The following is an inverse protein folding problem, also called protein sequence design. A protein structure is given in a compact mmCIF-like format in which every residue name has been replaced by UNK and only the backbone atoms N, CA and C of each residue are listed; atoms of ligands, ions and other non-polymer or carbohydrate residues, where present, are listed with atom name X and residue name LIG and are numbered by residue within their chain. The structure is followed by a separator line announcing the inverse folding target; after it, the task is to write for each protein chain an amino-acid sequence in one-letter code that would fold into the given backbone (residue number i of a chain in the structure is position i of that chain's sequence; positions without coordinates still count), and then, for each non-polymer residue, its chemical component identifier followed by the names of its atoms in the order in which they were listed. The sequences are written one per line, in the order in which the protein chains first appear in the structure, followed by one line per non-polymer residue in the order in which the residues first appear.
data_IF_908980253610
#
_entry.id   IF_908980253610
#
_cell.length_a   1.000
_cell.length_b   1.000
_cell.length_c   1.000
_cell.angle_alpha   90.00
_cell.angle_beta   90.00
_cell.angle_gamma   90.00
#
_symmetry.space_group_name_H-M   'P 1'
#
loop_
_entity.id
_entity.type
_entity.pdbx_description
1 polymer ?
#
# COMPACT_ATOMS: atom_id res chain seq x y z
N UNK A 1 52.78 13.41 -18.92
CA UNK A 1 51.72 12.57 -19.46
C UNK A 1 51.50 10.91 -18.38
N UNK A 2 50.66 11.40 -17.40
CA UNK A 2 50.47 10.45 -16.72
C UNK A 2 48.82 9.59 -16.64
N UNK A 3 49.03 8.54 -16.41
CA UNK A 3 48.09 7.39 -16.38
C UNK A 3 46.42 7.78 -15.79
N UNK A 4 45.16 7.56 -15.99
CA UNK A 4 44.56 7.45 -15.31
C UNK A 4 43.67 5.99 -15.48
N UNK A 5 43.95 4.79 -15.27
CA UNK A 5 43.06 3.69 -15.27
C UNK A 5 41.60 3.93 -14.51
N UNK A 6 40.57 4.39 -15.14
CA UNK A 6 38.86 4.40 -14.24
C UNK A 6 37.91 2.33 -14.48
N UNK A 7 38.13 2.02 -13.46
CA UNK A 7 37.63 0.99 -13.03
C UNK A 7 36.73 0.53 -13.61
N UNK A 8 36.67 -1.01 -13.75
CA UNK A 8 34.84 -1.22 -14.29
C UNK A 8 33.98 -1.55 -13.61
N UNK A 9 32.70 -1.06 -14.08
CA UNK A 9 31.11 -0.97 -13.19
C UNK A 9 30.94 -2.62 -13.77
N UNK A 10 31.53 -3.70 -13.15
CA UNK A 10 31.00 -4.59 -13.00
C UNK A 10 29.96 -5.25 -12.43
N UNK A 11 28.53 -4.50 -12.17
CA UNK A 11 27.51 -4.29 -11.37
C UNK A 11 26.62 -5.25 -11.29
N UNK A 12 26.63 -6.13 -9.65
CA UNK A 12 25.83 -7.09 -9.88
C UNK A 12 24.99 -8.22 -10.36
N UNK A 13 24.34 -7.13 -10.97
CA UNK A 13 23.23 -7.52 -12.07
C UNK A 13 23.86 -8.81 -13.53
N UNK A 14 25.10 -8.45 -13.53
CA UNK A 14 25.52 -9.10 -14.46
C UNK A 14 26.02 -10.71 -14.95
N UNK A 15 26.12 -11.34 -13.53
CA UNK A 15 26.12 -12.83 -13.06
C UNK A 15 25.39 -13.70 -12.89
N UNK A 16 24.27 -13.08 -12.54
CA UNK A 16 23.21 -14.18 -12.22
C UNK A 16 23.03 -15.07 -13.81
N UNK A 17 22.43 -14.67 -14.88
CA UNK A 17 21.88 -14.70 -16.34
C UNK A 17 22.99 -15.44 -17.02
N UNK A 18 23.10 -16.51 -16.98
CA UNK A 18 23.83 -17.69 -17.61
C UNK A 18 22.94 -19.07 -17.60
N UNK A 19 21.78 -19.32 -18.34
CA UNK A 19 21.48 -20.97 -19.34
C UNK A 19 21.59 -20.45 -20.56
N UNK A 20 22.19 -21.05 -21.02
CA UNK A 20 22.35 -21.36 -22.52
C UNK A 20 21.19 -22.51 -23.08
N UNK A 21 19.78 -22.57 -24.11
CA UNK A 21 20.52 -23.05 -25.12
C UNK A 21 19.04 -22.68 -26.40
N UNK A 22 18.25 -22.00 -25.91
CA UNK A 22 16.70 -21.59 -26.59
C UNK A 22 16.65 -20.02 -26.65
N UNK A 23 17.93 -19.35 -26.36
CA UNK A 23 17.64 -17.84 -25.72
C UNK A 23 17.76 -17.33 -26.95
N UNK A 24 18.20 -17.49 -28.05
CA UNK A 24 19.01 -16.42 -28.99
C UNK A 24 18.29 -15.95 -29.71
N UNK A 25 17.26 -16.24 -30.68
CA UNK A 25 16.44 -15.01 -31.44
C UNK A 25 15.71 -14.51 -30.58
N UNK A 26 15.16 -15.35 -29.31
CA UNK A 26 13.94 -14.79 -28.82
C UNK A 26 14.34 -13.55 -27.99
N UNK A 27 15.55 -13.43 -27.06
CA UNK A 27 16.35 -12.14 -27.25
C UNK A 27 16.12 -11.36 -27.61
N UNK A 28 16.88 -12.01 -28.81
CA UNK A 28 16.99 -10.35 -30.11
C UNK A 28 15.86 -9.57 -30.63
N UNK A 29 14.62 -10.30 -30.72
CA UNK A 29 13.19 -10.04 -30.88
C UNK A 29 12.97 -8.92 -29.60
N UNK A 30 13.41 -9.67 -28.45
CA UNK A 30 12.87 -8.88 -26.90
C UNK A 30 13.78 -7.48 -27.04
N UNK A 31 14.67 -7.60 -27.19
CA UNK A 31 15.99 -6.42 -26.76
C UNK A 31 15.93 -5.22 -27.72
N UNK A 32 15.22 -5.88 -29.39
CA UNK A 32 14.81 -4.94 -30.23
C UNK A 32 13.60 -4.11 -29.79
N UNK A 33 12.46 -4.68 -29.38
CA UNK A 33 11.00 -3.98 -28.39
C UNK A 33 11.52 -3.23 -27.13
N UNK A 34 12.37 -3.43 -26.90
CA UNK A 34 12.54 -2.71 -25.74
C UNK A 34 12.90 -1.19 -26.21
N UNK A 35 14.64 -1.28 -27.35
CA UNK A 35 14.88 -0.18 -27.62
C UNK A 35 13.96 1.20 -28.58
N UNK A 36 12.99 -0.12 -29.21
CA UNK A 36 11.67 0.52 -29.87
C UNK A 36 10.99 1.77 -28.80
N UNK A 37 10.59 1.21 -27.54
CA UNK A 37 10.01 1.72 -26.72
C UNK A 37 10.77 2.97 -26.20
N UNK A 38 12.10 2.52 -25.83
CA UNK A 38 13.29 3.72 -25.23
C UNK A 38 13.34 4.64 -25.93
N UNK A 39 13.10 4.38 -27.29
CA UNK A 39 13.60 5.84 -28.21
C UNK A 39 11.96 6.25 -29.28
N UNK A 40 11.00 5.58 -28.70
CA UNK A 40 9.95 5.98 -29.29
C UNK A 40 9.71 7.83 -28.21
N UNK A 41 9.16 8.61 -28.88
CA UNK A 41 8.85 10.24 -28.85
C UNK A 41 7.46 10.36 -28.07
N UNK A 42 6.67 8.93 -27.40
CA UNK A 42 5.79 8.76 -26.16
C UNK A 42 6.65 9.45 -24.91
N UNK A 43 5.26 9.99 -24.27
CA UNK A 43 5.83 10.00 -22.82
C UNK A 43 5.67 9.13 -21.88
N UNK A 44 6.88 9.45 -20.48
CA UNK A 44 6.89 8.76 -19.96
C UNK A 44 5.58 8.02 -18.87
N UNK A 45 4.64 7.79 -18.83
CA UNK A 45 3.64 7.43 -18.69
C UNK A 45 3.04 5.83 -19.78
N UNK A 46 2.92 6.56 -20.94
CA UNK A 46 2.75 5.61 -22.37
C UNK A 46 4.04 4.63 -22.48
N UNK A 47 5.40 5.11 -22.15
CA UNK A 47 6.11 4.10 -22.08
C UNK A 47 6.43 3.08 -21.09
N UNK A 48 5.57 3.61 -19.72
CA UNK A 48 5.24 2.54 -18.36
C UNK A 48 4.56 1.21 -19.34
N UNK A 49 3.06 2.11 -19.77
CA UNK A 49 2.33 0.93 -20.36
C UNK A 49 2.65 -0.06 -21.23
N UNK A 50 3.50 0.59 -22.39
CA UNK A 50 3.69 -0.54 -23.49
C UNK A 50 4.54 -1.10 -22.90
N UNK A 51 6.00 -1.27 -21.78
CA UNK A 51 6.81 -2.04 -20.74
C UNK A 51 5.90 -3.19 -20.23
N UNK A 52 5.13 -2.40 -19.75
CA UNK A 52 3.97 -3.72 -19.04
C UNK A 52 3.67 -4.61 -19.89
N UNK A 53 2.59 -3.97 -21.18
CA UNK A 53 2.29 -4.95 -22.08
C UNK A 53 3.44 -6.10 -22.46
N UNK A 54 4.31 -5.42 -22.89
CA UNK A 54 5.74 -6.19 -23.28
C UNK A 54 5.77 -7.41 -21.97
N UNK A 55 5.76 -6.82 -20.69
CA UNK A 55 5.99 -7.62 -19.93
C UNK A 55 4.92 -8.88 -19.80
N UNK A 56 3.95 -8.77 -20.01
CA UNK A 56 2.86 -9.23 -20.07
C UNK A 56 2.98 -10.65 -21.03
N UNK A 57 3.50 -10.10 -22.21
CA UNK A 57 3.44 -11.00 -23.33
C UNK A 57 4.28 -12.33 -23.27
N UNK A 58 5.99 -11.58 -22.84
CA UNK A 58 6.67 -12.07 -22.57
C UNK A 58 6.58 -13.45 -21.48
N UNK A 59 5.65 -13.18 -20.04
CA UNK A 59 5.44 -13.94 -19.18
C UNK A 59 4.28 -15.09 -19.84
N UNK A 60 3.15 -14.64 -20.93
CA UNK A 60 2.70 -15.90 -21.05
C UNK A 60 3.26 -16.36 -22.34
N UNK A 61 4.45 -16.17 -22.62
CA UNK A 61 5.43 -16.92 -23.30
C UNK A 61 6.31 -17.75 -22.46
N UNK A 62 6.06 -17.42 -20.95
CA UNK A 62 6.83 -18.21 -20.28
C UNK A 62 8.14 -17.94 -20.04
N UNK A 63 8.70 -16.90 -20.76
CA UNK A 63 9.92 -16.06 -20.82
C UNK A 63 10.12 -15.63 -19.71
N UNK A 64 10.07 -16.11 -18.42
CA UNK A 64 10.79 -14.96 -17.51
C UNK A 64 11.43 -14.11 -17.21
N UNK A 65 12.42 -14.38 -17.44
CA UNK A 65 13.85 -13.36 -17.20
C UNK A 65 13.36 -12.06 -18.09
N UNK A 66 12.94 -11.98 -19.65
CA UNK A 66 12.47 -10.79 -20.48
C UNK A 66 10.87 -10.13 -19.59
N UNK A 67 9.69 -11.17 -19.37
CA UNK A 67 8.96 -10.29 -18.13
C UNK A 67 9.71 -9.62 -17.03
N UNK A 68 10.66 -10.28 -16.41
CA UNK A 68 11.31 -9.54 -15.23
C UNK A 68 11.94 -7.99 -15.42
N UNK A 69 12.85 -7.97 -17.07
CA UNK A 69 13.71 -6.96 -17.68
C UNK A 69 12.78 -6.11 -18.08
N UNK A 70 12.02 -6.67 -18.48
CA UNK A 70 10.49 -5.16 -18.61
C UNK A 70 10.16 -4.96 -18.19
N UNK A 71 9.32 -5.24 -16.98
CA UNK A 71 8.52 -4.82 -15.61
C UNK A 71 9.89 -3.77 -14.75
N UNK A 72 11.35 -4.17 -14.55
CA UNK A 72 12.47 -3.52 -14.04
C UNK A 72 12.10 -2.32 -15.17
N UNK A 73 12.00 -2.40 -16.60
CA UNK A 73 12.22 -0.91 -16.89
C UNK A 73 11.00 -0.39 -17.16
N UNK A 74 9.91 -0.54 -16.60
CA UNK A 74 8.52 0.17 -16.48
C UNK A 74 8.80 0.74 -15.23
N UNK A 75 9.56 0.23 -14.56
CA UNK A 75 9.88 0.77 -13.09
C UNK A 75 10.73 1.92 -13.21
N UNK A 76 11.79 2.05 -14.15
CA UNK A 76 12.58 3.13 -14.34
C UNK A 76 12.22 4.45 -15.06
N UNK A 77 10.92 3.62 -16.06
CA UNK A 77 10.40 4.89 -17.17
C UNK A 77 9.15 5.56 -15.87
N UNK A 78 9.05 5.17 -14.61
CA UNK A 78 8.36 6.20 -13.38
C UNK A 78 8.97 7.49 -13.59
N UNK A 79 8.15 8.12 -13.63
CA UNK A 79 8.70 9.79 -12.93
C UNK A 79 8.84 9.89 -12.21
N UNK A 80 9.97 10.07 -12.06
CA UNK A 80 10.68 10.92 -10.48
C UNK A 80 9.99 11.43 -10.08
N UNK A 81 10.36 12.10 -8.40
CA UNK A 81 9.23 12.90 -7.71
C UNK A 81 10.06 14.38 -8.08
N UNK A 82 9.42 14.95 -8.67
CA UNK A 82 9.76 16.73 -8.81
C UNK A 82 10.54 17.22 -7.69
N UNK A 83 11.36 18.18 -8.21
CA UNK A 83 12.28 18.86 -7.11
C UNK A 83 11.38 19.69 -6.70
N UNK A 84 11.35 20.57 -5.28
CA UNK A 84 10.60 21.88 -4.63
C UNK A 84 10.53 22.64 -5.87
N UNK A 85 11.69 22.69 -6.84
CA UNK A 85 11.89 23.65 -7.95
C UNK A 85 10.77 23.64 -9.11
N UNK A 86 10.43 22.20 -9.26
CA UNK A 86 9.50 21.36 -10.56
C UNK A 86 8.34 21.70 -9.86
N UNK A 87 8.16 21.57 -8.35
CA UNK A 87 6.75 21.45 -7.99
C UNK A 87 6.39 23.35 -8.45
N UNK A 88 7.32 23.94 -8.55
CA UNK A 88 6.80 25.49 -8.30
C UNK A 88 6.35 25.94 -9.46
N UNK A 89 6.90 25.46 -10.66
CA UNK A 89 6.38 25.37 -12.32
C UNK A 89 5.63 24.51 -13.08
N UNK A 90 5.15 23.22 -11.87
CA UNK A 90 4.08 22.55 -12.70
C UNK A 90 2.60 23.46 -11.97
N UNK A 91 2.67 24.47 -11.49
CA UNK A 91 1.53 25.05 -11.49
C UNK A 91 0.63 26.03 -12.40
N UNK A 92 2.13 26.08 -13.87
CA UNK A 92 2.18 26.75 -14.96
C UNK A 92 1.12 25.79 -15.89
N UNK A 93 1.29 24.21 -15.71
CA UNK A 93 1.02 23.01 -16.77
C UNK A 93 -0.42 22.89 -16.48
N UNK A 94 -1.32 23.62 -16.67
CA UNK A 94 -3.02 23.52 -16.71
C UNK A 94 -2.66 22.94 -17.59
N UNK A 95 -2.69 21.75 -18.15
CA UNK A 95 -3.74 21.21 -19.28
C UNK A 95 -3.38 19.15 -18.77
N UNK A 96 -3.66 18.57 -18.04
CA UNK A 96 -3.79 17.15 -18.38
C UNK A 96 -4.89 16.44 -16.98
N UNK A 97 -5.86 15.56 -17.02
CA UNK A 97 -6.46 15.45 -15.94
C UNK A 97 -5.98 14.68 -14.83
N UNK A 98 -4.83 14.78 -14.56
CA UNK A 98 -4.30 14.80 -13.53
C UNK A 98 -4.00 15.62 -12.53
N UNK A 99 -4.40 15.88 -11.41
CA UNK A 99 -4.15 16.88 -10.02
C UNK A 99 -3.10 17.16 -9.81
N UNK A 100 -1.83 15.88 -9.69
CA UNK A 100 -0.73 16.59 -9.70
C UNK A 100 0.50 15.26 -9.43
N UNK A 101 1.86 15.66 -9.50
CA UNK A 101 2.65 14.66 -9.93
C UNK A 101 2.77 13.21 -8.96
N UNK A 102 2.35 13.85 -7.86
CA UNK A 102 2.34 12.16 -6.92
C UNK A 102 0.99 11.18 -6.93
N UNK A 103 0.13 12.21 -7.40
CA UNK A 103 -0.79 11.20 -8.20
C UNK A 103 0.02 10.12 -9.53
N UNK A 104 0.37 11.07 -10.00
CA UNK A 104 0.93 10.28 -11.37
C UNK A 104 1.72 9.18 -11.30
N UNK A 105 2.90 8.99 -10.32
CA UNK A 105 3.72 8.17 -9.34
C UNK A 105 2.67 7.26 -9.05
N UNK A 106 1.98 7.24 -8.40
CA UNK A 106 1.22 6.31 -7.43
C UNK A 106 0.06 5.55 -8.94
N UNK A 107 -0.55 5.90 -9.89
CA UNK A 107 -1.39 5.56 -10.85
C UNK A 107 -0.28 4.48 -11.50
N UNK A 108 1.27 4.84 -11.89
CA UNK A 108 2.13 4.04 -12.51
C UNK A 108 2.56 3.02 -11.67
N UNK A 109 2.42 2.92 -10.32
CA UNK A 109 2.62 2.04 -9.59
C UNK A 109 1.54 1.12 -9.90
N UNK A 110 0.87 1.57 -9.47
CA UNK A 110 -0.67 0.70 -9.65
C UNK A 110 -0.72 -0.18 -10.56
N UNK A 111 -0.37 0.28 -11.73
CA UNK A 111 -0.51 -0.17 -13.19
C UNK A 111 0.15 -0.87 -12.99
N UNK A 112 1.77 -1.02 -12.50
CA UNK A 112 2.90 -2.10 -12.88
C UNK A 112 2.85 -3.54 -11.87
N UNK A 113 2.17 -2.73 -10.93
CA UNK A 113 1.68 -4.03 -9.85
C UNK A 113 0.55 -4.90 -10.09
N UNK A 114 -0.77 -3.99 -10.68
CA UNK A 114 -1.88 -5.37 -11.38
C UNK A 114 -1.19 -5.59 -12.30
N UNK A 115 -0.77 -5.10 -13.41
CA UNK A 115 -0.27 -6.06 -14.70
C UNK A 115 1.15 -7.27 -14.23
N UNK A 116 1.58 -6.60 -12.63
CA UNK A 116 2.37 -7.98 -12.10
C UNK A 116 1.71 -8.71 -11.32
N UNK A 117 0.88 -8.68 -10.69
CA UNK A 117 -0.59 -9.98 -10.28
C UNK A 117 -1.17 -10.59 -10.79
N UNK A 118 -1.22 -10.23 -12.61
CA UNK A 118 -2.01 -10.62 -13.59
C UNK A 118 -0.67 -11.97 -14.40
N UNK A 119 0.69 -11.88 -13.61
CA UNK A 119 1.82 -12.68 -14.32
C UNK A 119 2.04 -13.81 -13.71
N UNK A 120 2.79 -14.71 -14.20
CA UNK A 120 2.91 -16.05 -13.38
C UNK A 120 4.39 -15.86 -12.67
N UNK A 121 4.51 -14.38 -12.27
CA UNK A 121 6.33 -14.15 -11.45
C UNK A 121 5.52 -14.87 -9.84
N UNK A 122 7.39 -14.96 -9.85
CA UNK A 122 7.26 -15.46 -8.20
C UNK A 122 7.45 -14.57 -7.50
N UNK A 123 7.21 -14.81 -6.13
CA UNK A 123 7.10 -13.66 -4.94
C UNK A 123 8.24 -13.07 -4.61
N UNK A 124 9.38 -14.18 -5.03
CA UNK A 124 10.94 -13.39 -5.20
C UNK A 124 11.17 -12.74 -6.15
N UNK A 125 10.89 -12.96 -7.65
CA UNK A 125 10.92 -11.77 -8.85
C UNK A 125 10.46 -10.77 -8.43
N UNK A 126 8.58 -10.61 -7.58
CA UNK A 126 8.23 -9.40 -7.46
C UNK A 126 9.06 -8.56 -6.34
N UNK A 127 9.51 -8.90 -5.93
CA UNK A 127 10.37 -8.34 -4.50
C UNK A 127 11.16 -8.07 -4.71
N UNK A 128 11.93 -8.69 -6.19
CA UNK A 128 13.24 -7.90 -6.63
C UNK A 128 13.00 -7.04 -7.39
N UNK A 129 11.92 -7.05 -8.42
CA UNK A 129 11.43 -5.67 -9.08
C UNK A 129 11.22 -4.56 -8.21
N UNK A 130 10.25 -4.73 -7.13
CA UNK A 130 10.03 -3.95 -6.38
C UNK A 130 10.79 -3.27 -5.80
N UNK A 131 12.00 -3.92 -5.47
CA UNK A 131 13.41 -3.03 -4.88
C UNK A 131 14.00 -2.12 -5.96
N UNK A 132 13.65 -2.20 -7.17
CA UNK A 132 14.45 -1.17 -7.69
C UNK A 132 13.42 -0.23 -8.14
N UNK A 133 12.64 -0.02 -6.87
CA UNK A 133 11.37 1.26 -7.19
C UNK A 133 12.08 2.26 -6.43
N UNK A 134 12.12 3.46 -6.62
CA UNK A 134 12.23 4.78 -5.84
C UNK A 134 11.26 4.88 -4.59
N UNK A 135 10.31 4.30 -4.40
CA UNK A 135 9.52 3.94 -2.86
C UNK A 135 9.49 2.71 -3.42
N UNK A 136 10.29 1.81 -2.91
CA UNK A 136 10.02 0.84 -2.50
C UNK A 136 8.95 0.14 -1.64
N UNK A 137 8.99 0.44 -0.67
CA UNK A 137 8.07 0.60 0.31
C UNK A 137 6.25 0.61 0.17
N UNK A 138 6.29 1.70 -0.56
CA UNK A 138 4.83 1.97 -0.72
C UNK A 138 4.53 1.31 -2.18
N UNK A 139 5.34 0.76 -2.98
CA UNK A 139 5.30 0.46 -4.13
C UNK A 139 5.04 -1.42 -3.86
N UNK A 140 5.44 -1.95 -2.64
CA UNK A 140 5.78 -3.34 -2.20
C UNK A 140 3.80 -3.19 -1.20
N UNK A 141 3.64 -2.38 -0.80
CA UNK A 141 2.24 -1.94 -0.12
C UNK A 141 1.12 -2.45 -1.25
N UNK A 142 1.53 -1.42 -2.19
CA UNK A 142 0.35 -1.61 -3.82
C UNK A 142 0.22 -2.83 -4.23
N UNK A 143 1.51 -4.01 -4.21
CA UNK A 143 1.14 -4.94 -4.70
C UNK A 143 1.02 -6.14 -3.81
N UNK A 144 0.99 -5.82 -2.45
CA UNK A 144 0.02 -6.56 -1.67
C UNK A 144 -1.25 -6.07 -2.36
N UNK A 145 -1.68 -5.16 -2.17
CA UNK A 145 -3.36 -4.55 -2.77
C UNK A 145 -3.67 -5.16 -3.94
N UNK A 146 -2.66 -5.08 -4.87
CA UNK A 146 -3.29 -5.76 -6.58
C UNK A 146 -3.15 -7.65 -6.33
N UNK A 147 -2.16 -7.80 -5.41
CA UNK A 147 -2.44 -9.59 -5.38
C UNK A 147 -3.67 -10.09 -4.74
N UNK A 148 -3.99 -9.11 -3.91
CA UNK A 148 -4.96 -9.75 -3.06
C UNK A 148 -6.42 -9.86 -3.85
N UNK A 149 -6.25 -8.58 -4.50
CA UNK A 149 -7.27 -8.32 -5.71
C UNK A 149 -7.78 -9.37 -6.76
N UNK A 150 -6.47 -9.92 -7.04
CA UNK A 150 -6.40 -10.71 -7.79
C UNK A 150 -6.30 -12.57 -7.47
N UNK A 151 -6.78 -12.33 -6.87
CA UNK A 151 -7.00 -13.52 -5.79
C UNK A 151 -5.75 -14.25 -5.33
N UNK A 152 -5.04 -13.76 -5.25
CA UNK A 152 -3.10 -14.28 -4.92
C UNK A 152 -2.97 -14.09 -3.74
N UNK A 153 -3.90 -14.44 -2.26
CA UNK A 153 -3.56 -13.84 -1.16
C UNK A 153 -2.42 -14.55 -0.50
N UNK A 154 -2.13 -16.12 -0.87
CA UNK A 154 -1.00 -16.33 -0.29
C UNK A 154 0.28 -15.76 -0.82
N UNK A 155 0.09 -15.16 -1.94
CA UNK A 155 1.81 -14.48 -2.16
C UNK A 155 1.75 -12.97 -2.04
N UNK A 156 0.81 -12.13 -1.77
CA UNK A 156 -0.25 -11.14 -1.25
C UNK A 156 0.51 -10.85 0.60
N UNK A 157 0.33 -12.20 0.90
CA UNK A 157 1.04 -12.22 2.33
C UNK A 157 2.28 -12.88 2.68
N UNK A 158 3.10 -12.94 1.37
CA UNK A 158 4.62 -13.69 1.70
C UNK A 158 5.36 -12.38 1.24
N UNK A 159 4.24 -11.05 0.68
CA UNK A 159 5.11 -10.30 0.10
C UNK A 159 5.04 -9.19 1.66
N UNK A 160 3.84 -9.45 2.18
CA UNK A 160 3.74 -8.26 3.22
C UNK A 160 4.69 -9.11 4.64
N UNK A 161 5.25 -9.95 4.89
CA UNK A 161 5.91 -10.57 5.81
C UNK A 161 7.55 -10.14 5.62
N UNK A 162 7.31 -10.41 4.16
CA UNK A 162 9.15 -9.93 4.26
C UNK A 162 9.12 -8.48 4.04
N UNK A 163 8.30 -7.32 3.72
CA UNK A 163 8.72 -6.29 3.93
C UNK A 163 9.67 -6.03 5.12
N UNK A 164 10.49 -5.08 4.92
CA UNK A 164 11.22 -4.32 5.71
C UNK A 164 10.61 -4.22 6.98
N UNK A 165 11.24 -3.82 8.63
CA UNK A 165 10.56 -3.33 9.57
C UNK A 165 10.96 -2.49 9.24
N UNK A 166 11.89 -1.58 8.52
CA UNK A 166 11.85 -0.74 8.81
C UNK A 166 10.76 0.62 7.56
N UNK A 167 9.69 -0.17 7.07
CA UNK A 167 8.91 0.09 6.14
C UNK A 167 7.60 0.04 7.75
N UNK A 168 7.58 0.09 8.58
CA UNK A 168 6.75 0.21 9.37
C UNK A 168 5.15 0.57 9.39
N UNK A 169 5.04 1.90 8.64
CA UNK A 169 3.88 2.06 8.36
C UNK A 169 2.96 1.15 7.18
N UNK A 170 3.95 1.35 6.32
CA UNK A 170 3.29 0.61 4.95
C UNK A 170 3.20 -0.77 5.43
N UNK A 171 4.08 -1.62 6.16
CA UNK A 171 3.60 -2.76 6.51
C UNK A 171 2.82 -2.79 7.94
N UNK A 172 2.13 -2.13 8.45
CA UNK A 172 0.88 -2.69 9.37
C UNK A 172 -0.13 -2.39 8.27
N UNK A 173 0.03 -1.09 7.27
CA UNK A 173 -1.25 -1.01 6.06
C UNK A 173 -1.14 -2.25 5.52
N UNK A 174 -0.47 -2.85 5.01
CA UNK A 174 -0.48 -4.33 4.36
C UNK A 174 -1.04 -5.80 5.00
N UNK A 175 -0.70 -5.36 6.83
CA UNK A 175 -1.31 -6.68 7.06
C UNK A 175 -2.73 -6.15 7.34
N UNK A 176 -3.10 -5.00 7.58
CA UNK A 176 -4.65 -4.33 8.30
C UNK A 176 -5.12 -4.59 6.63
N UNK A 177 -5.33 -4.11 5.79
CA UNK A 177 -5.18 -4.40 4.31
C UNK A 177 -6.16 -6.18 3.87
N UNK A 178 -4.72 -6.95 4.05
CA UNK A 178 -5.14 -8.25 4.17
C UNK A 178 -6.12 -8.52 5.20
N UNK A 179 -6.26 -8.36 6.60
CA UNK A 179 -7.13 -8.71 7.57
C UNK A 179 -8.32 -8.17 6.84
N UNK A 180 -8.78 -6.81 6.35
CA UNK A 180 -10.42 -6.72 5.72
C UNK A 180 -9.94 -7.17 4.54
N UNK A 181 -9.71 -8.14 3.71
CA UNK A 181 -9.96 -9.05 2.90
C UNK A 181 -10.11 -10.67 3.15
N UNK A 182 -9.89 -11.01 4.55
CA UNK A 182 -9.37 -12.59 5.02
C UNK A 182 -10.57 -12.50 5.44
N UNK A 183 -11.34 -13.81 5.93
CA UNK A 183 -12.41 -14.56 6.30
C UNK A 183 -11.93 -15.32 7.37
N UNK A 184 -12.94 -15.09 8.84
CA UNK A 184 -13.26 -16.00 9.92
C UNK A 184 -11.57 -15.59 10.41
N UNK A 185 -11.02 -17.03 11.36
CA UNK A 185 -10.49 -16.77 11.91
C UNK A 185 -8.92 -15.95 11.19
N UNK A 186 -8.83 -16.18 9.66
CA UNK A 186 -7.67 -15.77 9.36
C UNK A 186 -7.47 -13.96 9.69
N UNK A 187 -8.80 -13.06 9.37
CA UNK A 187 -9.13 -12.05 9.71
C UNK A 187 -8.46 -11.61 11.36
N UNK A 188 -8.84 -12.31 12.46
CA UNK A 188 -8.30 -12.12 13.46
C UNK A 188 -6.58 -12.00 14.05
N UNK A 189 -6.62 -13.14 13.28
CA UNK A 189 -4.98 -13.64 13.27
C UNK A 189 -3.89 -12.25 12.24
N UNK A 190 -4.53 -11.97 11.33
CA UNK A 190 -3.81 -10.86 10.73
C UNK A 190 -4.08 -9.14 11.20
N UNK A 191 -5.72 -8.79 11.91
CA UNK A 191 -5.46 -7.99 12.68
C UNK A 191 -4.50 -7.91 13.73
N UNK A 192 -4.81 -8.72 14.65
CA UNK A 192 -3.29 -9.01 15.95
C UNK A 192 -2.15 -8.54 15.29
N UNK A 193 -1.67 -8.93 14.33
CA UNK A 193 -0.40 -8.76 13.92
C UNK A 193 -0.29 -7.61 13.54
N UNK A 194 -1.28 -6.79 12.74
CA UNK A 194 -1.18 -5.70 12.75
C UNK A 194 -1.11 -4.70 13.94
N UNK A 195 -1.99 -4.93 14.75
CA UNK A 195 -1.96 -4.53 16.31
C UNK A 195 -0.50 -4.36 16.84
N UNK A 196 0.09 -5.42 17.06
CA UNK A 196 1.56 -6.00 17.36
C UNK A 196 2.56 -4.95 16.65
N UNK A 197 2.46 -4.78 15.49
CA UNK A 197 3.07 -3.98 14.67
C UNK A 197 2.93 -2.13 15.33
N UNK A 198 1.94 -1.94 14.93
CA UNK A 198 1.47 -0.79 15.73
C UNK A 198 1.86 -0.22 17.11
N UNK A 199 2.09 -1.42 18.17
CA UNK A 199 2.35 -1.38 19.31
C UNK A 199 3.91 -1.79 19.54
N UNK A 200 4.53 -1.74 18.19
CA UNK A 200 5.95 -1.81 18.05
C UNK A 200 6.82 -0.46 18.13
N UNK A 201 5.79 0.58 17.44
CA UNK A 201 6.05 2.03 17.11
C UNK A 201 6.75 2.78 18.20
N UNK A 202 7.65 3.60 17.93
CA UNK A 202 8.42 3.98 19.31
C UNK A 202 7.92 5.36 19.84
N UNK A 203 6.79 5.69 18.61
CA UNK A 203 6.65 7.42 18.88
C UNK A 203 4.66 7.13 19.29
N UNK A 204 4.68 7.29 20.48
CA UNK A 204 3.63 7.20 21.31
C UNK A 204 2.05 7.60 20.27
N UNK A 205 2.58 8.63 19.46
CA UNK A 205 1.24 9.68 18.84
C UNK A 205 0.91 8.80 17.48
N UNK A 206 2.36 8.15 16.97
CA UNK A 206 1.75 7.42 15.57
C UNK A 206 1.31 5.55 16.01
N UNK A 207 1.93 5.14 17.32
CA UNK A 207 1.42 4.32 17.95
C UNK A 207 -0.48 4.12 18.14
N UNK A 208 -0.59 5.11 19.10
CA UNK A 208 -1.86 5.31 18.72
C UNK A 208 -2.72 5.33 17.85
N UNK A 209 -2.49 6.49 16.72
CA UNK A 209 -3.16 6.32 15.55
C UNK A 209 -3.21 5.48 14.46
N UNK A 210 -2.30 4.52 14.49
CA UNK A 210 -2.13 3.23 13.81
C UNK A 210 -3.11 2.14 14.24
N UNK A 211 -2.56 1.90 15.81
CA UNK A 211 -4.20 1.19 16.68
C UNK A 211 -5.44 1.89 16.32
N UNK A 212 -5.69 2.82 16.59
CA UNK A 212 -7.30 3.14 16.21
C UNK A 212 -7.75 2.95 14.65
N UNK A 213 -6.78 3.42 13.41
CA UNK A 213 -7.13 2.94 12.73
C UNK A 213 -7.67 1.29 11.98
N UNK A 214 -6.28 0.33 12.90
CA UNK A 214 -6.51 -0.65 12.75
C UNK A 214 -8.11 -1.24 13.40
N UNK A 215 -8.30 -0.45 14.31
CA UNK A 215 -9.31 -1.12 15.59
C UNK A 215 -10.97 -0.47 14.68
N UNK A 216 -10.80 0.57 14.24
CA UNK A 216 -12.15 0.91 12.80
C UNK A 216 -12.52 0.00 12.09
N UNK A 217 -11.04 -0.37 11.21
CA UNK A 217 -10.92 -2.13 10.11
C UNK A 217 -11.07 -2.99 11.06
N UNK A 218 -11.14 -3.45 11.95
CA UNK A 218 -11.62 -4.71 12.28
C UNK A 218 -13.29 -4.42 13.14
N UNK A 219 -13.70 -3.56 13.10
CA UNK A 219 -15.12 -3.20 13.21
C UNK A 219 -15.79 -3.48 11.61
N UNK A 220 -15.29 -2.77 11.04
CA UNK A 220 -15.84 -2.73 9.43
C UNK A 220 -15.82 -4.36 8.90
N UNK A 221 -15.13 -4.92 9.97
CA UNK A 221 -14.83 -6.48 9.23
C UNK A 221 -15.34 -7.19 10.26
N UNK A 222 -16.96 -6.50 11.00
CA UNK A 222 -17.57 -6.93 11.78
C UNK A 222 -16.94 -7.90 13.48
N UNK A 223 -15.24 -7.46 13.85
CA UNK A 223 -15.07 -8.27 14.63
C UNK A 223 -14.75 -7.19 16.09
N UNK A 224 -16.00 -6.96 16.34
CA UNK A 224 -16.32 -5.57 17.01
C UNK A 224 -16.04 -5.91 18.34
N UNK A 225 -16.31 -7.27 18.89
CA UNK A 225 -15.86 -8.08 20.23
C UNK A 225 -14.62 -7.52 20.47
N UNK A 226 -13.48 -8.38 19.31
CA UNK A 226 -12.10 -7.63 19.10
C UNK A 226 -11.64 -6.32 19.34
N UNK A 227 -12.17 -5.91 18.73
CA UNK A 227 -11.86 -4.10 18.57
C UNK A 227 -12.43 -3.18 19.44
N UNK A 228 -13.74 -3.73 20.49
CA UNK A 228 -13.43 -3.26 21.18
C UNK A 228 -12.64 -3.42 22.04
N UNK A 229 -12.50 -4.42 22.55
CA UNK A 229 -11.15 -5.14 23.77
C UNK A 229 -9.91 -4.26 23.29
N UNK A 230 -9.35 -3.94 22.45
CA UNK A 230 -8.17 -3.37 21.70
C UNK A 230 -8.28 -1.36 21.82
N UNK A 231 -9.65 -1.05 21.97
CA UNK A 231 -9.51 -0.02 21.44
C UNK A 231 -10.01 0.63 23.39
N UNK A 232 -9.95 -0.42 24.36
CA UNK A 232 -10.01 0.27 25.69
C UNK A 232 -9.14 0.05 26.31
N UNK A 233 -7.97 -0.58 25.94
CA UNK A 233 -6.43 -0.33 25.79
C UNK A 233 -5.43 0.04 25.22
N UNK A 234 -6.08 1.34 24.26
CA UNK A 234 -5.20 2.71 23.98
C UNK A 234 -5.05 3.61 25.17
N UNK A 235 -3.66 3.96 25.22
CA UNK A 235 -3.47 4.88 26.25
C UNK A 235 -3.55 6.13 26.06
N UNK A 236 -3.55 6.40 24.85
CA UNK A 236 -3.81 8.26 24.37
C UNK A 236 -5.83 8.33 24.18
N UNK A 237 -5.87 8.65 25.28
CA UNK A 237 -7.34 9.37 25.73
C UNK A 237 -8.19 9.96 24.66
N UNK A 238 -7.57 10.40 23.92
CA UNK A 238 -8.01 10.97 22.50
C UNK A 238 -8.28 9.84 21.58
N UNK A 239 -7.52 8.98 21.15
CA UNK A 239 -7.53 7.97 20.02
C UNK A 239 -8.48 6.60 20.48
N UNK A 240 -8.64 6.86 22.42
CA UNK A 240 -9.38 5.75 22.80
C UNK A 240 -10.44 6.02 22.08
N UNK A 241 -11.15 7.68 22.67
CA UNK A 241 -12.63 7.84 22.42
C UNK A 241 -12.92 7.97 20.95
N UNK A 242 -11.61 8.52 19.99
CA UNK A 242 -12.22 7.95 18.80
C UNK A 242 -12.17 6.79 17.73
N UNK A 243 -11.73 5.87 18.61
CA UNK A 243 -11.64 4.93 18.35
C UNK A 243 -13.08 3.78 19.03
N UNK A 244 -13.41 4.56 19.99
CA UNK A 244 -14.75 3.97 20.19
C UNK A 244 -16.23 4.67 19.38
N UNK A 245 -15.75 5.92 19.27
CA UNK A 245 -16.87 6.31 18.05
C UNK A 245 -17.07 5.87 17.47
N UNK A 246 -15.70 5.57 16.40
CA UNK A 246 -15.57 4.79 14.98
C UNK A 246 -16.08 3.65 14.96
N UNK A 247 -16.41 2.76 16.40
CA UNK A 247 -16.77 1.50 16.40
C UNK A 247 -18.09 1.37 16.19
N UNK A 248 -19.10 2.56 17.50
CA UNK A 248 -20.27 2.82 17.73
C UNK A 248 -20.95 3.58 16.14
N UNK A 249 -20.67 3.79 15.28
CA UNK A 249 -20.49 4.34 13.83
C UNK A 249 -20.67 3.22 13.02
N UNK A 250 -19.63 2.20 12.88
CA UNK A 250 -19.84 1.07 12.35
C UNK A 250 -20.86 0.44 12.42
N UNK A 251 -21.24 0.03 14.08
CA UNK A 251 -22.25 -0.62 14.32
C UNK A 251 -23.60 0.02 14.16
N UNK A 252 -23.76 1.43 14.04
CA UNK A 252 -25.13 1.68 13.94
C UNK A 252 -24.95 1.90 12.14
N UNK A 253 -24.35 1.90 11.37
CA UNK A 253 -24.19 1.16 9.79
C UNK A 253 -24.24 0.02 9.06
N UNK A 254 -24.50 -0.33 10.43
CA UNK A 254 -24.35 -2.09 10.15
C UNK A 254 -25.64 -2.80 10.88
N UNK A 255 -26.92 -2.20 11.47
CA UNK A 255 -28.12 -1.87 11.82
C UNK A 255 -27.91 -2.65 13.14
N UNK A 256 -26.54 -2.62 14.01
CA UNK A 256 -26.42 -2.74 15.26
C UNK A 256 -26.70 -1.62 16.32
N UNK A 257 -27.72 -0.60 15.74
CA UNK A 257 -28.15 0.63 16.85
C UNK A 257 -27.97 0.66 18.21
N UNK A 258 -28.59 -0.10 18.88
CA UNK A 258 -28.86 -0.45 20.55
C UNK A 258 -27.16 -0.84 20.89
N UNK A 259 -26.66 -1.72 20.28
CA UNK A 259 -24.98 -1.99 20.70
C UNK A 259 -24.12 -0.80 20.22
N UNK A 260 -24.14 -0.13 19.06
CA UNK A 260 -23.66 1.10 18.94
C UNK A 260 -23.90 2.36 20.11
N UNK A 261 -24.85 2.52 20.19
CA UNK A 261 -24.92 3.68 20.98
C UNK A 261 -24.60 3.01 22.80
N UNK A 262 -24.61 1.71 23.24
CA UNK A 262 -23.64 1.48 24.10
C UNK A 262 -22.50 1.63 23.98
N UNK A 263 -21.80 1.54 22.96
CA UNK A 263 -21.23 1.80 23.14
C UNK A 263 -20.20 3.40 23.19
N UNK A 264 -21.49 4.35 22.83
CA UNK A 264 -20.87 5.44 22.30
C UNK A 264 -21.09 6.67 23.60
N UNK A 265 -22.14 5.48 24.43
CA UNK A 265 -22.22 5.81 25.80
C UNK A 265 -20.60 6.04 26.77
N UNK A 266 -20.05 4.41 26.72
CA UNK A 266 -18.83 4.62 27.03
C UNK A 266 -17.61 5.49 26.22
N UNK A 267 -17.54 6.28 25.06
CA UNK A 267 -17.00 6.92 25.40
C UNK A 267 -17.34 8.29 25.97
N UNK A 268 -18.33 8.55 25.87
CA UNK A 268 -18.88 9.45 26.83
C UNK A 268 -18.45 9.75 27.94
N UNK A 269 -18.81 8.87 28.72
CA UNK A 269 -18.25 8.85 30.17
C UNK A 269 -16.40 8.57 30.38
N UNK A 270 -16.56 8.21 29.59
CA UNK A 270 -14.43 8.48 29.26
C UNK A 270 -14.48 9.93 29.28
N UNK A 271 -15.28 10.51 28.49
CA UNK A 271 -14.62 12.67 28.51
C UNK A 271 -14.92 13.15 29.91
N UNK A 272 -16.17 12.42 30.39
CA UNK A 272 -16.68 12.66 31.60
C UNK A 272 -16.01 13.04 32.73
N UNK A 273 -14.94 11.54 32.80
CA UNK A 273 -14.43 11.25 33.54
C UNK A 273 -12.96 11.87 34.01
N UNK A 274 -12.51 12.41 32.17
CA UNK A 274 -11.12 12.83 32.70
C UNK A 274 -10.92 14.13 32.36
N UNK A 275 -12.05 14.58 31.49
CA UNK A 275 -12.03 16.56 31.11
C UNK A 275 -13.37 16.72 30.60
N UNK A 276 -14.74 17.35 31.00
CA UNK A 276 -15.89 17.58 31.04
C UNK A 276 -15.58 18.40 29.94
N UNK A 277 -14.46 19.60 30.06
CA UNK A 277 -14.05 20.79 29.25
C UNK A 277 -13.26 20.58 28.11
N UNK A 278 -12.88 19.52 27.83
CA UNK A 278 -12.43 18.95 26.42
C UNK A 278 -13.00 19.20 25.52
N UNK A 279 -13.19 20.13 24.67
CA UNK A 279 -13.99 20.68 23.38
C UNK A 279 -13.73 19.87 22.39
N UNK A 280 -12.53 19.06 22.04
CA UNK A 280 -11.98 18.35 21.19
C UNK A 280 -12.59 16.79 21.34
N UNK A 281 -12.48 16.63 22.29
CA UNK A 281 -13.17 15.02 22.47
C UNK A 281 -15.03 15.43 22.34
N UNK A 282 -15.12 16.21 23.00
CA UNK A 282 -17.03 16.58 22.99
C UNK A 282 -16.98 16.86 21.43
N UNK A 283 -16.31 16.89 20.66
CA UNK A 283 -16.58 17.17 18.86
C UNK A 283 -16.83 15.73 18.84
N UNK A 284 -15.75 14.97 19.15
CA UNK A 284 -15.80 13.74 18.65
C UNK A 284 -17.18 13.19 18.83
N UNK A 285 -17.65 12.94 19.89
CA UNK A 285 -18.93 12.36 20.52
C UNK A 285 -20.06 13.26 19.50
N UNK A 286 -19.92 14.47 19.80
CA UNK A 286 -21.14 14.74 18.73
C UNK A 286 -21.09 14.69 17.10
N UNK A 287 -20.00 14.79 16.71
CA UNK A 287 -19.76 13.84 15.55
C UNK A 287 -20.39 12.85 15.14
N UNK A 288 -19.92 11.97 15.88
CA UNK A 288 -20.37 10.48 16.01
C UNK A 288 -21.67 10.38 15.72
N UNK A 289 -22.54 11.00 17.04
CA UNK A 289 -23.85 11.34 17.23
C UNK A 289 -24.79 11.48 15.75
N UNK A 290 -23.83 12.89 15.41
CA UNK A 290 -24.81 13.43 14.07
C UNK A 290 -24.54 12.56 12.89
N UNK A 291 -23.24 11.41 12.78
CA UNK A 291 -23.43 10.13 11.90
C UNK A 291 -24.67 9.48 12.29
N UNK A 292 -24.73 8.82 13.02
CA UNK A 292 -25.33 7.77 13.55
C UNK A 292 -26.96 8.37 13.35
N UNK A 293 -27.28 9.56 14.08
CA UNK A 293 -28.49 10.07 13.80
C UNK A 293 -28.63 10.37 12.40
N UNK A 294 -28.12 10.25 11.16
CA UNK A 294 -28.13 11.18 9.64
C UNK A 294 -28.90 9.61 9.11
N UNK A 295 -28.27 8.42 9.48
CA UNK A 295 -28.83 7.05 9.18
C UNK A 295 -29.90 6.30 10.19
N UNK A 296 -30.32 7.15 11.22
CA UNK A 296 -31.43 6.50 10.95
C UNK A 296 -33.09 7.12 10.56
N UNK A 297 -32.48 8.21 9.74
CA UNK A 297 -33.78 9.16 9.33
C UNK A 297 -33.53 8.82 7.70
N UNK A 298 -32.78 7.89 7.30
CA UNK A 298 -32.80 8.02 5.90
C UNK A 298 -33.27 6.78 5.61
#
# INVERSE_FOLDING_TARGET
MNRISVIEDSGFFGKIFRSKDVENNSSLAFDSELDKIKKSGKTQAEKVEDYCKLALKESAAKRRQNAIKAFSFALKAVPGPLSDSEKIFAGVLKDQKIKNHEELISNCLHLIAGEMAKTNLSVHDMTFISGGSLDKFEFQFILVQELSNAFRFNESLKIAIKMDDGALPQKIKAFTYLASKAEGQSAHILFNKALKLARSCNVNYLKADFEEEIIIQMAESDLFNDALRAALKIEIISNKVSSLCGIAVVMNEKGYAESGEKILNMAKKIVEIVSRSDANLNRLIESAENQIKKQSSS
#
